data_IF_032189589799
#
_entry.id   IF_032189589799
#
_cell.length_a   1.000
_cell.length_b   1.000
_cell.length_c   1.000
_cell.angle_alpha   90.00
_cell.angle_beta   90.00
_cell.angle_gamma   90.00
#
_symmetry.space_group_name_H-M   'P 1'
#
loop_
_entity.id
_entity.type
_entity.pdbx_description
1 polymer ?
#
# COMPACT_ATOMS: atom_id res chain seq x y z
N UNK A 1 -85.01 -39.67 -19.07
CA UNK A 1 -84.47 -38.79 -20.33
C UNK A 1 -84.16 -37.39 -20.04
N UNK A 2 -84.99 -36.97 -19.10
CA UNK A 2 -84.44 -35.16 -18.53
C UNK A 2 -82.99 -35.01 -18.30
N UNK A 3 -82.70 -35.82 -17.04
CA UNK A 3 -81.83 -35.78 -16.32
C UNK A 3 -80.41 -35.92 -16.88
N UNK A 4 -80.30 -37.11 -18.06
CA UNK A 4 -79.48 -37.18 -19.09
C UNK A 4 -79.39 -35.74 -19.89
N UNK A 5 -80.04 -35.03 -20.15
CA UNK A 5 -79.60 -34.11 -21.11
C UNK A 5 -78.56 -32.51 -19.84
N UNK A 6 -79.36 -32.51 -18.63
CA UNK A 6 -79.19 -31.38 -17.76
C UNK A 6 -77.17 -31.74 -18.20
N UNK A 7 -76.83 -33.16 -17.90
CA UNK A 7 -75.19 -33.76 -17.53
C UNK A 7 -75.10 -33.06 -19.01
N UNK A 8 -75.31 -33.25 -19.85
CA UNK A 8 -74.42 -33.46 -21.29
C UNK A 8 -74.20 -31.91 -21.54
N UNK A 9 -75.38 -31.16 -21.06
CA UNK A 9 -75.24 -29.57 -20.97
C UNK A 9 -74.77 -28.55 -20.13
N UNK A 10 -73.80 -29.63 -19.29
CA UNK A 10 -73.41 -28.93 -18.02
C UNK A 10 -71.36 -29.37 -18.74
N UNK A 11 -71.11 -30.59 -19.60
CA UNK A 11 -70.24 -31.18 -19.89
C UNK A 11 -69.76 -30.32 -21.05
N UNK A 12 -70.96 -29.38 -21.89
CA UNK A 12 -69.92 -28.79 -22.95
C UNK A 12 -69.91 -27.55 -22.36
N UNK A 13 -70.36 -27.01 -21.78
CA UNK A 13 -70.09 -25.72 -21.01
C UNK A 13 -69.04 -25.71 -20.42
N UNK A 14 -68.74 -26.66 -19.79
CA UNK A 14 -67.29 -26.92 -19.02
C UNK A 14 -66.28 -26.69 -20.49
N UNK A 15 -66.53 -27.74 -21.71
CA UNK A 15 -65.42 -27.59 -22.52
C UNK A 15 -65.28 -26.51 -23.12
N UNK A 16 -66.22 -25.31 -23.22
CA UNK A 16 -66.01 -24.14 -23.78
C UNK A 16 -65.11 -23.21 -22.43
N UNK A 17 -65.46 -22.66 -21.35
CA UNK A 17 -64.73 -22.48 -20.32
C UNK A 17 -63.49 -22.69 -20.33
N UNK A 18 -63.28 -24.21 -20.72
CA UNK A 18 -61.69 -24.72 -20.76
C UNK A 18 -61.08 -24.08 -21.92
N UNK A 19 -61.47 -23.90 -22.66
CA UNK A 19 -60.42 -23.31 -23.66
C UNK A 19 -60.59 -21.92 -23.35
N UNK A 20 -61.28 -21.11 -23.22
CA UNK A 20 -61.25 -19.54 -22.73
C UNK A 20 -60.37 -19.49 -21.58
N UNK A 21 -60.18 -20.53 -20.57
CA UNK A 21 -59.00 -20.51 -19.63
C UNK A 21 -57.95 -20.85 -20.05
N UNK A 22 -57.47 -21.73 -20.85
CA UNK A 22 -56.51 -21.89 -21.57
C UNK A 22 -55.52 -20.50 -22.50
N UNK A 23 -56.56 -19.78 -23.23
CA UNK A 23 -56.28 -18.63 -23.67
C UNK A 23 -56.18 -17.69 -22.95
N UNK A 24 -56.95 -17.71 -21.82
CA UNK A 24 -56.48 -16.36 -20.90
C UNK A 24 -54.86 -16.51 -20.06
N UNK A 25 -54.91 -17.69 -20.09
CA UNK A 25 -53.58 -18.14 -19.20
C UNK A 25 -52.29 -17.66 -20.45
N UNK A 26 -52.68 -18.64 -21.41
CA UNK A 26 -51.36 -18.13 -22.49
C UNK A 26 -51.22 -16.73 -22.61
N UNK A 27 -52.29 -16.02 -23.15
CA UNK A 27 -52.01 -14.58 -22.89
C UNK A 27 -51.14 -13.93 -21.65
N UNK A 28 -52.13 -13.99 -20.65
CA UNK A 28 -51.47 -13.73 -19.43
C UNK A 28 -49.80 -14.27 -19.13
N UNK A 29 -49.61 -15.14 -19.50
CA UNK A 29 -48.06 -15.83 -19.47
C UNK A 29 -46.99 -15.36 -20.45
N UNK A 30 -47.86 -15.01 -21.58
CA UNK A 30 -47.26 -14.09 -22.94
C UNK A 30 -46.85 -12.68 -22.70
N UNK A 31 -47.70 -11.99 -22.05
CA UNK A 31 -47.30 -10.54 -21.49
C UNK A 31 -46.80 -10.48 -20.08
N UNK A 32 -46.64 -11.44 -19.16
CA UNK A 32 -45.95 -11.75 -18.13
C UNK A 32 -44.33 -11.84 -18.19
N UNK A 33 -44.26 -12.53 -19.55
CA UNK A 33 -43.02 -13.00 -20.07
C UNK A 33 -41.99 -11.99 -20.42
N UNK A 34 -42.62 -11.31 -21.66
CA UNK A 34 -42.65 -9.73 -22.42
C UNK A 34 -42.37 -8.98 -21.20
N UNK A 35 -43.37 -8.43 -20.03
CA UNK A 35 -42.77 -7.07 -19.12
C UNK A 35 -41.85 -7.77 -18.65
N UNK A 36 -41.49 -9.35 -18.39
CA UNK A 36 -40.20 -9.37 -17.70
C UNK A 36 -38.97 -8.75 -18.47
N UNK A 37 -38.72 -9.65 -19.63
CA UNK A 37 -37.78 -9.00 -20.47
C UNK A 37 -37.84 -7.71 -20.46
N UNK A 38 -38.49 -6.75 -21.23
CA UNK A 38 -38.60 -5.49 -21.08
C UNK A 38 -37.99 -4.86 -19.48
N UNK A 39 -38.67 -5.27 -18.64
CA UNK A 39 -37.96 -4.48 -17.01
C UNK A 39 -36.21 -5.75 -16.84
N UNK A 40 -36.09 -6.40 -17.40
CA UNK A 40 -34.64 -7.14 -17.06
C UNK A 40 -33.81 -6.67 -18.16
N UNK A 41 -33.94 -6.54 -19.29
CA UNK A 41 -33.38 -5.96 -20.28
C UNK A 41 -33.39 -4.00 -19.91
N UNK A 42 -33.75 -3.33 -19.66
CA UNK A 42 -33.45 -1.97 -19.19
C UNK A 42 -33.10 -2.48 -17.99
N UNK A 43 -33.49 -2.95 -16.59
CA UNK A 43 -32.81 -2.79 -15.42
C UNK A 43 -31.39 -2.84 -15.87
N UNK A 44 -30.55 -3.71 -16.14
CA UNK A 44 -29.53 -4.13 -16.26
C UNK A 44 -28.63 -2.83 -17.11
N UNK A 45 -29.09 -2.11 -18.09
CA UNK A 45 -29.06 -1.02 -18.85
C UNK A 45 -27.17 -0.58 -18.11
N UNK A 46 -27.76 -0.04 -16.99
CA UNK A 46 -26.36 0.66 -15.97
C UNK A 46 -25.49 0.27 -15.70
N UNK A 47 -26.02 -0.68 -15.27
CA UNK A 47 -24.68 -1.89 -15.25
C UNK A 47 -23.76 -1.81 -15.72
N UNK A 48 -24.21 -2.50 -17.33
CA UNK A 48 -23.32 -2.31 -18.47
C UNK A 48 -22.23 -0.96 -18.85
N UNK A 49 -23.08 0.01 -18.38
CA UNK A 49 -22.42 1.25 -19.09
C UNK A 49 -21.60 1.29 -17.27
N UNK A 50 -22.04 1.19 -16.45
CA UNK A 50 -20.66 0.89 -15.32
C UNK A 50 -19.66 0.28 -15.39
N UNK A 51 -20.04 -1.29 -16.32
CA UNK A 51 -19.00 -2.22 -16.30
C UNK A 51 -17.95 -1.24 -17.50
N UNK A 52 -18.43 -1.14 -19.14
CA UNK A 52 -17.43 -0.29 -20.09
C UNK A 52 -16.97 1.03 -19.75
N UNK A 53 -17.48 1.81 -18.42
CA UNK A 53 -16.41 2.92 -17.76
C UNK A 53 -15.69 1.95 -17.15
N UNK A 54 -15.35 1.34 -16.18
CA UNK A 54 -14.81 0.22 -15.53
C UNK A 54 -13.47 -0.44 -16.47
N UNK A 55 -13.82 -0.67 -18.00
CA UNK A 55 -12.92 -0.96 -18.67
C UNK A 55 -11.86 0.07 -19.42
N UNK A 56 -11.99 1.39 -19.31
CA UNK A 56 -11.60 2.66 -19.19
C UNK A 56 -10.08 3.38 -18.50
N UNK A 57 -10.36 2.19 -17.22
CA UNK A 57 -9.81 2.52 -16.89
C UNK A 57 -8.53 1.86 -16.56
N UNK A 58 -7.32 2.83 -16.44
CA UNK A 58 -6.15 2.09 -16.96
C UNK A 58 -5.07 2.87 -15.66
N UNK A 59 -3.67 2.16 -15.35
CA UNK A 59 -2.84 2.97 -14.55
C UNK A 59 -2.50 4.04 -15.13
N UNK A 60 -2.71 4.73 -16.24
CA UNK A 60 -2.39 5.75 -17.06
C UNK A 60 -3.72 6.59 -16.83
N UNK A 61 -4.99 6.34 -16.45
CA UNK A 61 -6.55 6.86 -16.26
C UNK A 61 -7.26 6.16 -15.05
N UNK A 62 -6.42 6.82 -13.78
CA UNK A 62 -6.64 6.73 -12.44
C UNK A 62 -7.54 7.65 -12.24
N UNK A 63 -8.02 8.94 -12.86
CA UNK A 63 -8.34 10.10 -12.82
C UNK A 63 -10.03 9.92 -13.05
N UNK A 64 -10.12 8.70 -13.80
CA UNK A 64 -11.71 8.70 -14.00
C UNK A 64 -12.47 8.50 -12.50
N UNK A 65 -13.97 8.46 -12.72
CA UNK A 65 -14.75 8.65 -11.94
C UNK A 65 -16.03 7.88 -12.51
N UNK A 66 -16.90 6.71 -11.45
CA UNK A 66 -18.32 6.57 -12.25
C UNK A 66 -19.31 7.43 -11.73
N UNK A 67 -19.84 8.37 -12.63
CA UNK A 67 -20.66 9.09 -12.07
C UNK A 67 -22.17 8.73 -11.21
N UNK A 68 -22.10 9.01 -10.01
CA UNK A 68 -23.17 8.97 -9.22
C UNK A 68 -24.45 9.15 -9.47
N UNK A 69 -24.76 9.98 -10.04
CA UNK A 69 -25.85 10.80 -10.36
C UNK A 69 -26.87 9.62 -11.57
N UNK A 70 -26.00 9.61 -12.60
CA UNK A 70 -26.16 8.62 -13.87
C UNK A 70 -26.93 7.23 -13.27
N UNK A 71 -26.31 6.65 -11.78
CA UNK A 71 -26.71 5.69 -11.20
C UNK A 71 -28.31 5.15 -10.48
N UNK A 72 -29.30 4.74 -10.95
CA UNK A 72 -29.81 4.13 -10.00
C UNK A 72 -29.16 3.89 -8.76
N UNK A 73 -30.19 4.71 -7.50
CA UNK A 73 -30.17 4.79 -6.11
C UNK A 73 -29.15 3.23 -5.65
N UNK A 74 -30.15 1.79 -5.88
CA UNK A 74 -29.33 0.71 -5.38
C UNK A 74 -27.90 0.43 -5.99
N UNK A 75 -27.58 1.42 -6.71
CA UNK A 75 -26.19 1.00 -7.05
C UNK A 75 -25.36 2.41 -6.36
N UNK A 76 -25.95 3.13 -5.88
CA UNK A 76 -24.67 4.51 -4.75
C UNK A 76 -23.68 3.98 -3.95
N UNK A 77 -24.37 3.05 -3.23
CA UNK A 77 -23.54 2.48 -2.30
C UNK A 77 -22.28 1.47 -3.25
N UNK A 78 -22.52 1.04 -4.18
CA UNK A 78 -21.01 -0.06 -4.81
C UNK A 78 -20.37 1.51 -5.99
N UNK A 79 -21.08 2.24 -6.19
CA UNK A 79 -19.93 3.75 -6.63
C UNK A 79 -19.39 4.20 -6.08
N UNK A 80 -19.75 4.63 -4.65
CA UNK A 80 -19.09 5.04 -3.82
C UNK A 80 -17.58 3.98 -3.13
N UNK A 81 -18.28 2.99 -3.09
CA UNK A 81 -17.31 1.75 -2.65
C UNK A 81 -15.85 1.97 -4.00
N UNK A 82 -16.23 1.88 -5.06
CA UNK A 82 -16.04 1.81 -6.23
C UNK A 82 -14.81 3.26 -6.08
N UNK A 83 -15.28 4.36 -6.52
CA UNK A 83 -14.32 5.43 -6.22
C UNK A 83 -13.61 5.88 -5.11
N UNK A 84 -14.35 5.50 -3.80
CA UNK A 84 -13.04 5.59 -2.65
C UNK A 84 -11.96 4.25 -3.16
N UNK A 85 -12.05 3.13 -3.85
CA UNK A 85 -10.85 1.86 -4.28
C UNK A 85 -10.15 2.87 -5.34
N UNK A 86 -10.68 3.50 -6.09
CA UNK A 86 -9.86 4.22 -7.00
C UNK A 86 -9.21 5.68 -6.38
N UNK A 87 -9.47 6.10 -5.55
CA UNK A 87 -8.80 6.90 -4.83
C UNK A 87 -7.80 6.81 -4.02
N UNK A 88 -7.78 5.50 -3.07
CA UNK A 88 -6.55 4.79 -2.88
C UNK A 88 -5.85 4.46 -3.99
N UNK A 89 -6.24 3.66 -5.07
CA UNK A 89 -5.19 3.39 -5.84
C UNK A 89 -4.48 5.16 -6.16
N UNK A 90 -5.22 5.39 -6.95
CA UNK A 90 -4.69 6.88 -7.31
C UNK A 90 -3.37 7.42 -6.57
N UNK A 91 -4.10 7.40 -4.85
CA UNK A 91 -2.58 8.51 -4.03
C UNK A 91 -1.77 7.10 -3.68
N UNK A 92 -1.89 5.67 -4.08
CA UNK A 92 -1.01 4.82 -4.21
C UNK A 92 0.11 5.11 -5.12
N UNK A 93 -0.32 5.61 -6.00
CA UNK A 93 0.31 5.18 -7.64
C UNK A 93 1.03 6.73 -7.87
N UNK A 94 0.02 7.75 -6.98
CA UNK A 94 1.24 9.36 -7.01
C UNK A 94 2.28 8.98 -6.06
N UNK A 95 2.04 8.22 -4.79
CA UNK A 95 3.16 7.80 -3.82
C UNK A 95 4.21 7.25 -4.74
N UNK A 96 3.83 6.31 -5.30
CA UNK A 96 5.26 5.33 -5.85
C UNK A 96 5.89 5.78 -7.01
N UNK A 97 5.20 6.91 -7.47
CA UNK A 97 6.02 7.62 -8.81
C UNK A 97 6.51 8.54 -8.63
N UNK A 98 6.19 9.16 -7.59
CA UNK A 98 6.96 10.75 -6.58
C UNK A 98 8.41 10.05 -5.61
N UNK A 99 8.04 8.69 -5.01
CA UNK A 99 8.95 8.01 -4.72
C UNK A 99 10.17 7.54 -5.82
N UNK A 100 9.79 7.15 -6.74
CA UNK A 100 10.71 6.69 -7.77
C UNK A 100 11.47 7.45 -8.44
N UNK A 101 10.96 8.73 -8.82
CA UNK A 101 11.19 9.78 -9.60
C UNK A 101 12.46 10.55 -8.54
N UNK A 102 12.13 10.40 -7.04
CA UNK A 102 13.07 11.25 -5.96
C UNK A 102 14.12 10.19 -5.76
N UNK A 103 13.93 8.52 -5.84
CA UNK A 103 14.88 7.85 -5.87
C UNK A 103 16.35 7.85 -6.84
N UNK A 104 15.54 8.27 -8.08
CA UNK A 104 16.72 8.20 -9.42
C UNK A 104 17.40 9.20 -8.95
N UNK A 105 16.84 10.88 -8.41
CA UNK A 105 17.46 11.81 -8.38
C UNK A 105 18.59 11.55 -7.38
N UNK A 106 18.14 10.95 -6.03
CA UNK A 106 19.08 10.50 -5.15
C UNK A 106 20.63 9.75 -5.33
N UNK A 107 19.96 8.79 -6.37
CA UNK A 107 21.07 7.98 -7.08
C UNK A 107 22.06 8.66 -7.92
N UNK A 108 21.27 9.06 -8.83
CA UNK A 108 21.95 9.79 -9.87
C UNK A 108 23.76 10.95 -9.39
N UNK A 109 22.92 11.50 -8.51
CA UNK A 109 24.20 12.13 -7.69
C UNK A 109 25.48 11.69 -7.54
N UNK A 110 25.08 10.91 -6.21
CA UNK A 110 26.68 9.84 -6.15
C UNK A 110 27.22 9.15 -7.57
N UNK A 111 26.59 8.57 -7.95
CA UNK A 111 26.88 7.99 -9.14
C UNK A 111 27.54 8.75 -10.14
N UNK A 112 26.90 10.09 -10.47
CA UNK A 112 28.07 10.70 -11.47
C UNK A 112 29.13 11.95 -10.67
N UNK A 113 28.89 11.66 -9.62
CA UNK A 113 30.37 12.07 -9.00
C UNK A 113 31.41 10.80 -9.05
N UNK A 114 30.97 10.22 -8.17
CA UNK A 114 32.07 8.75 -8.44
C UNK A 114 32.79 8.42 -9.79
N UNK A 115 32.04 8.28 -10.56
CA UNK A 115 32.19 8.40 -12.55
C UNK A 115 32.96 9.71 -12.72
N UNK A 116 32.88 10.76 -12.41
CA UNK A 116 33.95 12.12 -13.08
C UNK A 116 34.91 11.94 -11.87
N UNK A 117 35.40 11.59 -10.52
CA UNK A 117 36.37 11.29 -9.63
C UNK A 117 37.08 10.23 -10.52
N UNK A 118 36.80 9.11 -10.78
CA UNK A 118 37.19 8.40 -12.15
C UNK A 118 37.60 8.65 -13.46
N UNK A 119 36.59 9.17 -13.74
CA UNK A 119 37.63 9.61 -15.32
C UNK A 119 38.44 10.63 -15.04
N UNK A 120 38.37 11.88 -14.21
CA UNK A 120 39.48 12.53 -13.62
C UNK A 120 41.10 11.87 -13.09
N UNK A 121 40.96 10.68 -12.52
CA UNK A 121 41.60 9.97 -11.94
C UNK A 121 42.62 9.59 -13.26
N UNK A 122 41.92 9.02 -14.30
CA UNK A 122 42.26 8.02 -15.08
C UNK A 122 43.07 9.28 -16.68
N UNK A 123 42.31 10.14 -16.29
CA UNK A 123 43.03 11.32 -17.32
C UNK A 123 44.55 11.71 -17.16
N UNK A 124 44.80 11.39 -15.92
CA UNK A 124 46.69 11.53 -15.93
C UNK A 124 47.72 10.94 -14.84
N UNK A 125 48.27 10.61 -15.16
CA UNK A 125 49.39 9.83 -13.85
C UNK A 125 49.29 10.52 -12.75
N UNK A 126 48.82 9.82 -11.43
CA UNK A 126 49.23 10.61 -10.42
C UNK A 126 49.67 9.75 -9.02
N UNK A 127 50.35 10.26 -7.97
CA UNK A 127 50.65 10.04 -7.24
C UNK A 127 49.98 8.66 -6.25
N UNK A 128 51.02 7.55 -5.68
CA UNK A 128 49.86 6.58 -4.82
C UNK A 128 49.12 6.98 -3.81
N UNK A 129 49.64 7.84 -3.13
CA UNK A 129 48.71 8.62 -2.25
C UNK A 129 47.51 9.38 -2.59
N UNK A 130 47.06 10.03 -3.73
CA UNK A 130 46.44 10.28 -4.21
C UNK A 130 45.16 10.09 -4.64
N UNK A 131 45.72 8.37 -5.79
CA UNK A 131 44.90 7.13 -6.06
C UNK A 131 44.00 6.71 -4.40
N UNK A 132 44.95 6.01 -3.26
CA UNK A 132 44.32 5.92 -2.08
C UNK A 132 43.08 6.80 -1.55
N UNK A 133 43.44 8.04 -1.82
CA UNK A 133 42.87 8.79 -1.25
C UNK A 133 41.22 9.26 -2.31
N UNK A 134 41.57 9.14 -3.15
CA UNK A 134 40.46 8.91 -4.21
C UNK A 134 39.49 7.06 -3.95
N UNK A 135 40.20 6.35 -3.56
CA UNK A 135 39.33 5.08 -3.60
C UNK A 135 38.95 4.78 -2.25
N UNK A 136 39.73 5.53 -1.03
CA UNK A 136 39.01 5.72 0.33
C UNK A 136 37.88 6.47 -0.13
N UNK A 137 37.47 7.78 -0.20
CA UNK A 137 36.36 8.44 -0.84
C UNK A 137 35.66 7.72 -2.07
N UNK A 138 35.65 7.30 -2.79
CA UNK A 138 34.61 5.93 -3.22
C UNK A 138 34.27 5.01 -2.58
N UNK A 139 34.87 4.60 -1.60
CA UNK A 139 34.41 3.78 -0.59
C UNK A 139 33.29 4.11 0.21
N UNK A 140 33.39 5.47 0.93
CA UNK A 140 32.37 6.08 1.63
C UNK A 140 31.47 6.24 0.43
N UNK A 141 31.28 6.92 -0.63
CA UNK A 141 30.09 7.15 -1.38
C UNK A 141 29.35 5.90 -1.96
N UNK A 142 30.09 4.49 -2.07
CA UNK A 142 29.30 3.13 -2.33
C UNK A 142 28.62 2.82 -0.91
N UNK A 143 29.31 2.91 0.47
CA UNK A 143 28.66 2.98 1.59
C UNK A 143 27.22 3.52 1.89
N UNK A 144 27.09 4.97 1.18
CA UNK A 144 26.64 5.66 1.62
C UNK A 144 24.96 5.47 0.44
N UNK A 145 25.66 5.13 -0.77
CA UNK A 145 24.65 4.25 -1.63
C UNK A 145 23.99 2.98 -0.89
N UNK A 146 24.76 2.03 -0.61
CA UNK A 146 24.25 0.82 0.09
C UNK A 146 23.43 1.05 1.20
N UNK A 147 23.74 2.13 2.31
CA UNK A 147 22.78 2.30 3.07
C UNK A 147 21.21 3.14 2.44
N UNK A 148 21.45 3.64 1.85
CA UNK A 148 20.15 4.27 0.73
C UNK A 148 19.20 3.28 0.38
N UNK A 149 20.02 2.28 0.02
CA UNK A 149 18.97 1.08 -0.96
C UNK A 149 18.23 0.25 0.25
N UNK A 150 19.08 -0.17 1.59
CA UNK A 150 18.41 -0.53 2.54
C UNK A 150 17.74 0.33 2.94
N UNK A 151 17.65 1.18 3.61
CA UNK A 151 16.63 2.32 3.84
C UNK A 151 14.97 2.88 2.56
N UNK A 152 15.62 2.46 1.36
CA UNK A 152 14.36 2.04 0.76
C UNK A 152 13.67 0.27 0.68
N UNK A 153 14.77 -0.49 0.60
CA UNK A 153 14.06 -1.98 1.13
C UNK A 153 13.13 -1.84 2.06
N UNK A 154 13.59 -1.47 3.09
CA UNK A 154 12.69 -1.62 4.46
C UNK A 154 11.64 -0.32 4.41
N UNK A 155 11.67 0.54 3.69
CA UNK A 155 10.15 1.79 3.61
C UNK A 155 9.28 0.81 2.35
N UNK A 156 10.04 0.21 1.58
CA UNK A 156 9.14 -0.91 0.68
C UNK A 156 8.84 -2.01 1.60
N UNK A 157 9.22 -2.48 2.31
CA UNK A 157 8.76 -3.47 3.12
C UNK A 157 7.52 -3.10 4.53
N UNK A 158 8.02 -1.74 4.92
CA UNK A 158 6.53 -1.74 6.08
C UNK A 158 5.52 -1.09 5.27
N UNK A 159 5.83 -0.36 4.09
CA UNK A 159 4.46 0.18 3.40
C UNK A 159 3.19 -0.90 2.99
N UNK A 160 3.61 -2.54 2.38
CA UNK A 160 2.81 -3.81 2.92
C UNK A 160 3.14 -4.10 3.73
N UNK A 161 1.76 -3.67 4.36
CA UNK A 161 0.97 -3.73 5.42
C UNK A 161 1.64 -5.40 6.23
N UNK A 162 2.15 -6.36 5.83
CA UNK A 162 2.62 -7.60 6.14
C UNK A 162 4.08 -7.93 6.38
N UNK A 163 4.84 -6.92 6.85
CA UNK A 163 6.00 -7.19 7.60
C UNK A 163 5.36 -7.90 9.05
N UNK A 164 5.14 -8.91 9.17
CA UNK A 164 4.26 -9.51 10.67
C UNK A 164 5.26 -8.91 11.91
N UNK A 165 5.39 -7.71 12.49
CA UNK A 165 5.68 -7.25 13.77
C UNK A 165 5.95 -8.42 14.39
N UNK A 166 6.72 -8.68 14.85
CA UNK A 166 7.15 -10.14 16.13
C UNK A 166 7.36 -9.27 17.17
N UNK A 167 6.26 -8.74 18.09
CA UNK A 167 6.46 -7.51 19.44
C UNK A 167 6.99 -8.81 20.47
N UNK A 168 7.93 -8.65 21.15
CA UNK A 168 8.29 -9.45 21.93
C UNK A 168 9.10 -8.42 23.57
N UNK A 169 8.55 -9.28 24.41
CA UNK A 169 9.19 -8.73 25.72
C UNK A 169 10.52 -8.11 25.46
N UNK A 170 10.66 -7.37 25.91
CA UNK A 170 12.57 -7.07 25.76
C UNK A 170 13.05 -6.42 26.79
N UNK A 171 13.99 -6.63 27.49
CA UNK A 171 14.70 -5.68 28.84
C UNK A 171 15.36 -4.53 27.98
N UNK A 172 14.48 -3.46 28.00
CA UNK A 172 15.31 -2.11 27.70
C UNK A 172 16.87 -2.10 27.69
N UNK A 173 17.46 -2.34 29.24
CA UNK A 173 19.18 -2.11 29.54
C UNK A 173 19.59 -2.80 28.44
N UNK A 174 19.23 -4.16 28.06
CA UNK A 174 19.77 -5.37 27.53
C UNK A 174 19.94 -4.46 26.03
N UNK A 175 19.23 -4.33 25.13
CA UNK A 175 18.75 -3.78 23.95
C UNK A 175 19.37 -2.58 23.95
N UNK A 176 19.55 -1.56 24.81
CA UNK A 176 20.25 -0.13 24.59
C UNK A 176 21.53 -0.42 24.64
N UNK A 177 22.36 -1.41 25.65
CA UNK A 177 23.52 -1.66 25.38
C UNK A 177 23.94 -2.37 24.14
N UNK A 178 23.04 -3.34 23.79
CA UNK A 178 23.69 -4.23 22.53
C UNK A 178 23.59 -3.20 21.32
N UNK A 179 22.88 -2.18 22.03
CA UNK A 179 23.17 -1.34 20.52
C UNK A 179 23.99 -0.30 20.63
N UNK A 180 24.43 0.57 21.89
CA UNK A 180 25.41 0.85 21.67
C UNK A 180 26.70 0.69 21.57
N UNK A 181 27.45 -0.87 21.85
CA UNK A 181 28.06 -1.51 21.61
C UNK A 181 28.63 -2.14 19.91
N UNK A 182 27.40 -1.95 19.12
CA UNK A 182 27.32 -1.77 18.20
C UNK A 182 28.20 -0.56 17.60
N UNK A 183 28.14 0.68 18.09
CA UNK A 183 28.24 1.73 17.81
C UNK A 183 29.61 2.27 18.11
N UNK A 184 30.22 1.06 18.94
CA UNK A 184 31.38 2.09 19.94
C UNK A 184 32.46 2.19 19.29
N UNK A 185 32.84 1.30 18.04
CA UNK A 185 34.31 1.71 17.19
C UNK A 185 33.71 2.86 16.31
N UNK A 186 32.42 3.42 15.80
CA UNK A 186 32.05 4.60 15.26
C UNK A 186 32.49 5.60 15.89
N UNK A 187 31.47 5.72 17.07
CA UNK A 187 31.67 6.51 18.17
C UNK A 187 33.19 6.96 18.85
N UNK A 188 34.16 5.77 18.87
CA UNK A 188 35.61 6.17 19.40
C UNK A 188 36.09 6.84 18.21
N UNK A 189 35.59 6.35 17.03
CA UNK A 189 36.70 7.35 16.25
C UNK A 189 35.84 8.86 15.63
N UNK A 190 34.80 9.50 15.80
CA UNK A 190 34.20 10.44 15.84
C UNK A 190 34.36 11.34 17.46
N UNK A 191 35.19 10.38 18.45
CA UNK A 191 35.78 10.74 19.67
C UNK A 191 34.76 11.69 20.49
N UNK A 192 33.25 10.58 20.40
CA UNK A 192 32.00 10.69 21.04
C UNK A 192 32.26 9.58 22.18
N UNK A 193 31.18 9.66 23.16
CA UNK A 193 30.91 8.50 24.00
C UNK A 193 29.97 8.52 24.39
N UNK A 194 29.18 7.70 24.01
CA UNK A 194 27.66 6.76 24.22
C UNK A 194 27.41 6.72 25.77
N UNK A 195 26.11 7.04 26.24
CA UNK A 195 26.13 6.52 27.85
C UNK A 195 24.80 6.23 27.59
N UNK A 196 24.46 4.73 27.92
CA UNK A 196 23.33 4.49 28.12
C UNK A 196 22.98 4.27 29.15
N UNK A 197 21.22 4.56 29.66
CA UNK A 197 20.13 4.88 31.01
C UNK A 197 19.16 4.35 30.97
N UNK A 198 18.46 4.05 31.48
CA UNK A 198 17.36 3.38 32.17
C UNK A 198 17.15 1.99 32.22
N UNK A 199 15.42 1.29 32.86
CA UNK A 199 15.44 -0.05 33.58
C UNK A 199 14.23 -0.37 32.80
N UNK A 200 13.54 -1.24 32.68
CA UNK A 200 12.37 -1.74 32.78
C UNK A 200 11.92 -2.77 31.33
N UNK A 201 11.32 -3.17 31.22
CA UNK A 201 10.45 -4.32 30.15
C UNK A 201 9.75 -3.72 28.57
N UNK A 202 10.60 -3.44 27.78
CA UNK A 202 9.54 -2.93 26.49
C UNK A 202 8.62 -4.22 25.65
N UNK A 203 7.14 -4.43 25.24
CA UNK A 203 7.06 -4.84 23.51
C UNK A 203 6.85 -4.05 22.49
N UNK A 204 8.40 -4.99 21.95
CA UNK A 204 8.64 -3.88 21.17
C UNK A 204 9.01 -5.06 19.97
N UNK A 205 9.22 -5.08 18.93
CA UNK A 205 9.86 -6.01 17.55
C UNK A 205 11.47 -5.56 17.41
N UNK A 206 12.41 -6.62 18.39
CA UNK A 206 13.77 -6.47 18.23
C UNK A 206 14.33 -5.53 17.36
N UNK A 207 13.83 -5.92 16.10
CA UNK A 207 14.98 -5.45 14.77
C UNK A 207 14.10 -4.07 14.49
N UNK A 208 13.32 -3.77 14.38
CA UNK A 208 12.88 -2.42 14.61
C UNK A 208 12.97 -1.40 15.38
N UNK A 209 13.01 -1.94 16.48
CA UNK A 209 13.89 -0.93 17.71
C UNK A 209 15.18 -0.89 17.40
N UNK A 210 15.83 -1.49 17.39
CA UNK A 210 17.86 -1.79 17.00
C UNK A 210 17.81 -0.68 15.87
N UNK A 211 16.72 -0.69 15.19
CA UNK A 211 16.93 0.42 13.85
C UNK A 211 16.53 1.40 14.36
N UNK A 212 15.50 1.50 14.33
CA UNK A 212 15.03 3.15 15.01
C UNK A 212 15.96 3.40 15.98
N UNK A 213 16.35 3.42 16.88
CA UNK A 213 17.47 3.91 18.03
C UNK A 213 18.56 4.05 17.17
N UNK A 214 18.99 2.78 16.40
CA UNK A 214 20.55 2.93 15.61
C UNK A 214 20.27 4.10 14.97
N UNK A 215 19.37 4.39 13.91
CA UNK A 215 19.42 5.37 13.43
C UNK A 215 19.11 6.47 13.68
N UNK A 216 18.94 7.21 14.98
CA UNK A 216 19.01 8.52 16.37
C UNK A 216 20.69 8.79 16.60
N UNK A 217 20.87 7.44 16.70
CA UNK A 217 22.30 7.18 17.58
C UNK A 217 23.31 7.70 16.29
N UNK A 218 23.30 6.52 15.37
CA UNK A 218 24.36 7.17 13.58
C UNK A 218 23.99 8.85 13.63
N UNK A 219 23.27 9.37 13.77
CA UNK A 219 22.71 10.95 13.67
C UNK A 219 23.43 11.48 14.71
N UNK A 220 23.27 10.86 15.77
CA UNK A 220 23.64 12.25 17.13
C UNK A 220 25.47 11.75 17.38
N UNK A 221 25.80 11.01 16.85
CA UNK A 221 27.22 10.75 16.46
C UNK A 221 28.12 11.23 15.39
N UNK A 222 27.22 11.94 14.20
CA UNK A 222 26.99 12.36 12.65
C UNK A 222 27.37 13.93 13.50
N UNK A 223 26.42 14.82 14.40
CA UNK A 223 25.98 15.77 14.45
C UNK A 223 26.51 16.45 16.20
N UNK A 224 27.19 15.61 16.34
CA UNK A 224 27.74 15.88 18.25
C UNK A 224 29.07 16.55 18.17
N UNK A 225 29.81 17.62 18.04
CA UNK A 225 30.88 17.70 18.73
C UNK A 225 31.92 16.51 19.09
N UNK A 226 33.51 16.77 18.77
CA UNK A 226 34.10 15.76 19.18
C UNK A 226 34.11 16.58 20.93
N UNK A 227 34.63 15.06 21.65
CA UNK A 227 34.35 14.92 23.54
C UNK A 227 33.32 15.10 23.97
N UNK A 228 32.15 14.77 23.36
CA UNK A 228 31.08 15.03 24.40
C UNK A 228 30.58 13.70 24.02
N UNK A 229 29.14 13.63 24.52
CA UNK A 229 28.62 12.43 25.25
C UNK A 229 27.24 12.34 24.46
N UNK A 230 26.67 11.14 24.46
CA UNK A 230 25.60 11.01 23.63
C UNK A 230 24.91 10.01 24.63
N UNK A 231 24.07 10.81 25.42
CA UNK A 231 22.84 9.76 26.15
C UNK A 231 21.58 9.13 25.70
N UNK A 232 21.50 8.11 25.88
CA UNK A 232 20.32 7.16 25.35
C UNK A 232 19.34 6.59 26.83
N UNK A 233 18.56 7.73 27.18
CA UNK A 233 18.37 6.75 28.44
C UNK A 233 16.56 6.68 28.02
N UNK A 234 16.02 5.29 28.86
CA UNK A 234 14.34 5.02 28.60
C UNK A 234 13.73 5.26 29.90
N UNK A 235 12.30 5.65 30.17
CA UNK A 235 12.15 6.48 31.47
C UNK A 235 10.54 5.47 31.25
N UNK A 236 10.16 4.76 32.11
CA UNK A 236 8.50 4.26 32.55
C UNK A 236 7.32 5.46 32.30
N UNK A 237 7.28 6.37 31.01
CA UNK A 237 6.34 7.60 31.57
C UNK A 237 4.78 6.89 31.78
N UNK A 238 4.71 6.29 33.13
CA UNK A 238 3.12 5.51 33.31
C UNK A 238 2.15 6.30 33.31
N UNK A 239 1.53 5.69 32.58
CA UNK A 239 -0.18 5.58 31.72
C UNK A 239 -0.80 6.74 32.08
N UNK A 240 -0.61 7.78 31.32
CA UNK A 240 -1.38 9.24 31.76
C UNK A 240 -3.07 9.06 31.30
N UNK A 241 -3.45 9.19 32.84
CA UNK A 241 -4.81 8.82 33.02
C UNK A 241 -5.61 9.99 32.12
#
# INVERSE_FOLDING_TARGET
>A
MVVARTASDRMELLSEYRTEVWYAASIGTLLATLLSFFLVRGGLRPLRLMAAQTHAISANRLDTRLDIRSAPKELHDIVESFNAMLDRLHRSFEQLTQFSADLAHDLRTPLNNLMVQTQVALGKQRSVEEYQGLLSSNIEEYERLARMMESMLFLARAENAHVAVKPQMLNVEDELAKIADYFEGIAEEAKVRIVVGGTGEIFADPMLLRRAVGNLISNAIRYTPEERIIRVEATDVGNAT
#
